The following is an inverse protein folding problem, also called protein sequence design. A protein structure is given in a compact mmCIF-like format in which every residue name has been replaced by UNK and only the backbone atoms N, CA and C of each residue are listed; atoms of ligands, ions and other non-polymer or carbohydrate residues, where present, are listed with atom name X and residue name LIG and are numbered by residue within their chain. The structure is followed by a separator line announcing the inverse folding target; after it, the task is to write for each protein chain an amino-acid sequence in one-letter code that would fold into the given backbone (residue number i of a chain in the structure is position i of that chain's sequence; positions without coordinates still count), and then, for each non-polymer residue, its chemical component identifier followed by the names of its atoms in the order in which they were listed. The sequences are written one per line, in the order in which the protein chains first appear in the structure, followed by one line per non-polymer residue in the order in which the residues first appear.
data_IF_505588542103
#
_entry.id   IF_505588542103
#
_cell.length_a   1.000
_cell.length_b   1.000
_cell.length_c   1.000
_cell.angle_alpha   90.00
_cell.angle_beta   90.00
_cell.angle_gamma   90.00
#
_symmetry.space_group_name_H-M   'P 1'
#
loop_
_entity.id
_entity.type
_entity.pdbx_description
1 polymer ?
#
# COMPACT_ATOMS: atom_id res chain seq x y z
N UNK A 1 -8.44 17.40 -9.16
CA UNK A 1 -7.71 17.58 -8.27
C UNK A 1 -8.79 17.59 -7.25
N UNK A 2 -7.67 17.07 -5.98
CA UNK A 2 -8.93 16.51 -4.49
C UNK A 2 -8.55 17.89 -3.85
N UNK A 3 -9.75 18.21 -3.47
CA UNK A 3 -9.87 19.39 -2.12
C UNK A 3 -9.75 18.50 -0.81
N UNK A 4 -8.64 19.59 0.26
CA UNK A 4 -8.40 18.75 1.36
C UNK A 4 -8.24 20.71 2.07
N UNK A 5 -9.38 20.40 3.14
CA UNK A 5 -9.84 22.05 3.22
C UNK A 5 -10.02 22.97 2.38
N UNK A 6 -9.35 23.71 2.04
CA UNK A 6 -9.32 25.15 1.36
C UNK A 6 -8.27 24.78 0.32
N UNK A 7 -7.79 23.65 0.21
CA UNK A 7 -6.41 23.31 -0.92
C UNK A 7 -6.51 22.70 -1.48
N UNK A 8 -6.47 23.51 -2.69
CA UNK A 8 -6.66 22.20 -4.00
C UNK A 8 -5.47 21.30 -4.72
N UNK A 9 -5.66 19.89 -4.60
CA UNK A 9 -4.03 19.34 -4.76
C UNK A 9 -4.30 18.39 -5.36
N UNK A 10 -3.31 18.51 -6.44
CA UNK A 10 -3.40 17.64 -7.59
C UNK A 10 -2.65 16.50 -7.77
N UNK A 11 -2.93 15.25 -6.77
CA UNK A 11 -2.77 13.80 -6.32
C UNK A 11 -2.45 13.22 -7.78
N UNK A 12 -1.38 12.78 -7.92
CA UNK A 12 -0.73 11.43 -9.01
C UNK A 12 -0.85 9.85 -7.87
N UNK A 13 -1.21 9.14 -8.18
CA UNK A 13 -1.28 7.93 -7.43
C UNK A 13 -0.63 6.76 -8.21
N UNK A 14 0.43 6.21 -8.46
CA UNK A 14 0.90 5.24 -9.28
C UNK A 14 0.44 3.95 -8.53
N UNK A 15 -0.04 2.68 -9.62
CA UNK A 15 -0.34 1.47 -8.95
C UNK A 15 0.90 0.44 -9.47
N UNK A 16 1.47 0.10 -8.75
CA UNK A 16 2.73 -0.62 -9.34
C UNK A 16 2.35 -1.82 -8.84
N UNK A 17 3.18 -3.07 -10.19
CA UNK A 17 2.56 -4.60 -10.02
C UNK A 17 3.52 -5.03 -8.86
N UNK A 18 2.63 -6.10 -7.92
CA UNK A 18 3.23 -6.48 -6.84
C UNK A 18 4.22 -7.87 -6.75
N UNK A 19 4.24 -8.16 -7.90
CA UNK A 19 5.35 -8.96 -8.51
C UNK A 19 6.68 -8.66 -8.19
N UNK A 20 7.35 -10.10 -7.71
CA UNK A 20 8.84 -8.99 -7.34
C UNK A 20 9.46 -8.99 -8.42
N UNK A 21 9.58 -9.62 -9.76
CA UNK A 21 10.15 -9.45 -11.04
C UNK A 21 9.64 -8.08 -11.60
N UNK A 22 8.58 -7.46 -11.10
CA UNK A 22 8.83 -5.74 -10.91
C UNK A 22 9.16 -5.14 -10.31
N UNK A 23 10.33 -5.41 -9.21
CA UNK A 23 10.85 -4.38 -7.90
C UNK A 23 11.90 -3.93 -8.74
N UNK A 24 11.97 -4.15 -9.56
CA UNK A 24 13.55 -2.77 -10.22
C UNK A 24 12.73 -1.78 -10.96
N UNK A 25 11.54 -2.00 -11.30
CA UNK A 25 10.38 -1.04 -12.29
C UNK A 25 9.94 0.04 -10.95
N UNK A 26 9.25 -0.99 -9.89
CA UNK A 26 8.82 -0.33 -8.60
C UNK A 26 9.78 1.04 -8.11
N UNK A 27 11.38 0.78 -7.95
CA UNK A 27 12.21 1.65 -7.25
C UNK A 27 11.91 3.10 -8.27
N UNK A 28 11.47 3.14 -9.56
CA UNK A 28 11.58 4.93 -9.93
C UNK A 28 10.66 5.14 -9.47
N UNK A 29 9.34 4.79 -9.11
CA UNK A 29 8.02 5.39 -8.66
C UNK A 29 8.17 5.78 -7.41
N UNK A 30 9.46 5.60 -6.26
CA UNK A 30 9.93 5.58 -5.08
C UNK A 30 10.57 6.94 -5.09
N UNK A 31 11.15 7.68 -6.23
CA UNK A 31 11.92 8.75 -6.23
C UNK A 31 10.65 10.14 -5.99
N UNK A 32 10.64 10.92 -5.77
CA UNK A 32 10.08 12.26 -5.36
C UNK A 32 8.32 11.80 -5.25
N UNK A 33 8.13 10.82 -4.45
CA UNK A 33 6.76 10.28 -3.90
C UNK A 33 6.66 10.88 -3.07
N UNK A 34 5.36 11.68 -2.44
CA UNK A 34 5.59 12.49 -0.96
C UNK A 34 5.08 11.16 0.21
N UNK A 35 4.20 10.14 -0.57
CA UNK A 35 3.70 8.59 0.39
C UNK A 35 3.82 7.78 -0.31
N UNK A 36 4.08 6.28 -0.11
CA UNK A 36 3.60 4.84 -0.49
C UNK A 36 2.18 4.66 0.39
N UNK A 37 1.72 3.77 -0.18
CA UNK A 37 0.57 2.77 0.19
C UNK A 37 1.36 1.20 0.06
N UNK A 38 1.60 0.54 1.76
CA UNK A 38 1.75 -0.94 1.58
C UNK A 38 0.87 -1.38 1.60
N UNK A 39 0.29 -2.51 0.93
CA UNK A 39 -0.79 -3.36 0.82
C UNK A 39 -0.71 -4.89 1.03
N UNK A 40 -1.60 -5.43 1.92
CA UNK A 40 -1.53 -6.23 2.37
C UNK A 40 -2.71 -6.96 1.54
N UNK A 41 -3.24 -8.30 2.06
CA UNK A 41 -4.34 -8.85 1.63
C UNK A 41 -4.56 -9.69 3.44
N UNK A 42 -5.90 -8.98 3.89
CA UNK A 42 -5.64 -9.82 5.31
C UNK A 42 -6.32 -11.36 5.41
N UNK A 43 -6.57 -11.96 4.15
CA UNK A 43 -6.89 -13.51 3.93
C UNK A 43 -5.57 -14.43 3.26
N UNK A 44 -4.43 -13.64 3.32
CA UNK A 44 -3.44 -14.05 2.60
C UNK A 44 -2.19 -14.21 3.56
N UNK A 45 -1.80 -14.60 4.77
CA UNK A 45 -0.51 -14.64 5.55
C UNK A 45 0.85 -14.15 4.83
N UNK A 46 0.86 -14.98 3.03
CA UNK A 46 2.13 -14.34 2.44
C UNK A 46 2.22 -13.27 1.88
N UNK A 47 1.65 -12.50 1.98
CA UNK A 47 1.32 -11.22 1.75
C UNK A 47 1.76 -9.87 2.49
N UNK A 48 1.49 -10.55 4.00
CA UNK A 48 2.11 -9.73 4.68
C UNK A 48 3.27 -9.97 5.43
N UNK A 49 4.13 -11.40 4.76
CA UNK A 49 5.00 -11.64 5.28
C UNK A 49 6.25 -10.60 4.26
N UNK A 50 5.48 -10.53 3.35
CA UNK A 50 6.49 -9.95 2.26
C UNK A 50 6.56 -8.54 2.61
N UNK A 51 5.80 -8.01 3.56
CA UNK A 51 5.98 -6.44 3.78
C UNK A 51 7.02 -5.53 4.16
N UNK A 52 7.81 -6.37 4.86
CA UNK A 52 9.26 -5.97 5.29
C UNK A 52 9.94 -5.77 4.20
N UNK A 53 10.12 -6.57 3.63
CA UNK A 53 10.56 -6.56 2.18
C UNK A 53 10.78 -5.28 1.38
N UNK A 54 9.65 -5.39 1.45
CA UNK A 54 8.64 -3.88 0.34
C UNK A 54 9.24 -2.87 1.23
N UNK A 55 8.82 -2.59 2.02
CA UNK A 55 8.82 -1.28 3.50
C UNK A 55 10.67 -1.06 3.04
N UNK A 56 11.32 -2.03 3.22
CA UNK A 56 13.14 -1.63 3.12
C UNK A 56 13.35 -1.27 1.94
N UNK A 57 13.04 -1.92 1.17
CA UNK A 57 13.16 -1.44 -0.69
C UNK A 57 12.59 -0.03 -0.94
N UNK A 58 11.41 0.77 -0.24
CA UNK A 58 10.79 1.37 -0.41
C UNK A 58 11.93 2.76 0.30
N UNK A 59 12.09 2.64 2.00
CA UNK A 59 13.24 2.89 2.33
C UNK A 59 14.57 3.60 1.98
N UNK A 60 15.14 2.46 1.01
CA UNK A 60 15.98 2.88 0.55
C UNK A 60 16.29 3.98 -0.84
N UNK A 61 15.41 4.04 -1.49
CA UNK A 61 14.97 4.47 -2.63
C UNK A 61 14.25 5.76 -2.54
N UNK A 62 12.96 5.73 -1.46
CA UNK A 62 12.63 6.66 -1.11
C UNK A 62 13.42 8.40 -0.62
N UNK A 63 12.59 9.29 -0.53
CA UNK A 63 12.65 10.61 0.50
C UNK A 63 12.33 9.95 2.20
N UNK A 64 13.66 10.25 2.89
CA UNK A 64 13.53 10.01 4.27
C UNK A 64 12.07 10.45 4.73
N UNK A 65 11.30 11.43 3.90
CA UNK A 65 10.01 12.17 4.60
C UNK A 65 8.93 11.69 4.28
N UNK A 66 9.42 10.68 3.09
CA UNK A 66 8.14 9.64 2.60
C UNK A 66 7.21 9.41 3.85
N UNK A 67 5.71 9.40 4.07
CA UNK A 67 5.15 8.69 4.51
C UNK A 67 4.64 7.34 3.85
N UNK A 68 4.68 6.45 4.54
CA UNK A 68 4.31 5.38 4.49
C UNK A 68 3.32 4.94 5.20
N UNK A 69 2.13 4.33 4.67
CA UNK A 69 0.76 3.84 5.21
C UNK A 69 0.44 2.37 4.84
N UNK A 70 0.52 1.55 6.19
CA UNK A 70 0.36 -0.36 5.85
C UNK A 70 -1.35 0.15 5.94
N UNK A 71 -1.65 -0.99 4.77
CA UNK A 71 -3.16 -0.80 4.56
C UNK A 71 -3.79 -2.45 4.22
N UNK A 72 -4.19 -2.79 5.45
CA UNK A 72 -4.67 -4.33 5.04
C UNK A 72 -5.72 -4.11 4.29
N UNK A 73 -6.34 -4.78 3.37
CA UNK A 73 -7.13 -4.92 2.20
C UNK A 73 -7.67 -6.14 2.39
N UNK A 74 -9.02 -6.12 1.69
CA UNK A 74 -10.34 -7.82 1.46
C UNK A 74 -10.78 -7.73 3.44
N UNK A 75 -11.07 -6.59 3.51
CA UNK A 75 -11.59 -6.51 5.32
C UNK A 75 -13.04 -6.63 5.29
N UNK A 76 -13.70 -6.56 4.03
CA UNK A 76 -15.22 -7.71 3.92
C UNK A 76 -14.86 -9.02 4.03
N UNK A 77 -13.90 -9.78 4.07
CA UNK A 77 -13.63 -11.67 3.97
C UNK A 77 -13.21 -11.44 5.37
N UNK A 78 -13.36 -11.21 6.26
CA UNK A 78 -13.30 -11.18 8.12
C UNK A 78 -13.33 -13.02 8.12
N UNK A 79 -14.16 -13.41 8.04
CA UNK A 79 -14.53 -14.77 8.34
C UNK A 79 -13.07 -15.39 7.76
N UNK A 80 -12.53 -15.03 6.59
CA UNK A 80 -11.05 -16.08 6.20
C UNK A 80 -9.89 -15.20 6.46
N UNK A 81 -10.02 -14.15 7.31
CA UNK A 81 -8.89 -13.36 7.95
C UNK A 81 -7.74 -14.26 8.78
N UNK A 82 -6.27 -14.54 7.94
CA UNK A 82 -5.39 -15.00 9.01
C UNK A 82 -4.25 -14.14 9.34
N UNK A 83 -4.56 -12.96 9.09
CA UNK A 83 -4.00 -11.52 9.67
C UNK A 83 -4.42 -10.89 10.65
N UNK A 84 -4.09 -11.11 12.02
CA UNK A 84 -4.88 -10.07 13.02
C UNK A 84 -4.78 -8.65 13.13
N UNK A 85 -5.46 -7.80 13.28
CA UNK A 85 -5.03 -6.59 13.08
C UNK A 85 -4.45 -5.99 14.58
N UNK A 86 -4.24 -6.68 15.24
CA UNK A 86 -2.89 -6.34 16.54
C UNK A 86 -1.87 -6.74 16.19
N UNK A 87 -1.54 -7.30 15.08
CA UNK A 87 -0.36 -7.87 14.35
C UNK A 87 -0.01 -7.00 13.39
N UNK A 88 -0.49 -6.43 12.40
CA UNK A 88 -0.70 -5.37 11.47
C UNK A 88 -0.02 -4.19 12.38
N UNK A 89 -0.67 -4.19 13.46
CA UNK A 89 -0.73 -2.92 14.21
C UNK A 89 0.20 -2.25 15.06
N UNK A 90 1.32 -3.99 15.64
CA UNK A 90 2.48 -4.02 15.81
C UNK A 90 3.27 -3.69 14.65
N UNK A 91 3.31 -4.68 13.69
CA UNK A 91 4.23 -4.20 12.52
C UNK A 91 4.47 -2.97 12.49
N UNK A 92 3.25 -1.92 12.11
CA UNK A 92 3.30 -0.66 11.79
C UNK A 92 4.18 0.38 13.22
N UNK A 93 3.75 -0.02 14.37
CA UNK A 93 4.46 0.26 15.86
C UNK A 93 5.88 0.44 15.62
N UNK A 94 6.62 -1.41 15.33
CA UNK A 94 7.68 -1.45 15.20
C UNK A 94 8.80 -0.45 14.06
N UNK A 95 8.10 -0.07 13.09
CA UNK A 95 8.77 0.72 12.11
C UNK A 95 8.10 2.21 12.16
N UNK A 96 8.64 2.89 13.06
CA UNK A 96 8.60 4.21 13.30
C UNK A 96 8.21 4.97 11.84
N UNK A 97 7.06 5.86 11.51
CA UNK A 97 6.96 6.67 11.04
C UNK A 97 6.18 5.54 9.89
N UNK A 98 5.60 4.68 9.88
CA UNK A 98 4.65 3.79 9.35
C UNK A 98 3.22 3.80 10.15
N UNK A 99 1.79 4.51 9.79
CA UNK A 99 1.12 4.72 10.43
C UNK A 99 0.35 3.44 9.44
N UNK A 100 -0.83 2.90 10.98
CA UNK A 100 -1.77 1.64 10.24
C UNK A 100 -2.88 2.48 9.55
N UNK A 101 -3.72 1.81 8.61
CA UNK A 101 -4.84 2.39 8.36
C UNK A 101 -5.82 0.55 7.96
N UNK A 102 -6.59 0.25 8.18
CA UNK A 102 -7.64 -0.86 7.69
C UNK A 102 -8.46 -0.16 6.83
N UNK A 103 -8.20 -0.53 5.73
CA UNK A 103 -9.55 -0.05 4.35
C UNK A 103 -10.65 -1.43 4.38
N UNK A 104 -11.67 -1.05 3.94
CA UNK A 104 -12.37 -1.76 3.06
C UNK A 104 -12.88 -1.53 2.07
N UNK A 105 -12.09 -2.09 1.35
CA UNK A 105 -12.38 -2.00 -0.37
C UNK A 105 -12.77 -3.80 -0.88
N UNK A 106 -13.77 -3.97 -1.48
CA UNK A 106 -14.29 -5.21 -2.24
C UNK A 106 -13.58 -4.63 -3.55
N UNK A 107 -13.17 -6.15 -3.79
CA UNK A 107 -12.07 -6.18 -5.35
C UNK A 107 -13.44 -6.05 -6.13
N UNK A 108 -14.21 -5.92 -6.14
CA UNK A 108 -15.32 -5.06 -7.44
C UNK A 108 -14.89 -4.05 -7.45
N UNK A 109 -14.54 -3.01 -6.93
CA UNK A 109 -14.40 -1.50 -7.29
C UNK A 109 -13.00 -1.34 -8.18
N UNK A 110 -11.71 -2.31 -8.14
CA UNK A 110 -10.87 -2.11 -9.06
C UNK A 110 -11.54 -2.40 -10.44
N UNK A 111 -11.90 -3.71 -10.59
CA UNK A 111 -12.63 -3.77 -11.47
C UNK A 111 -13.84 -3.03 -12.21
N UNK A 112 -14.64 -2.42 -11.67
CA UNK A 112 -15.95 -1.46 -12.61
C UNK A 112 -15.33 -0.33 -12.61
N UNK A 113 -14.19 0.27 -11.60
CA UNK A 113 -13.54 1.80 -12.47
C UNK A 113 -12.81 1.82 -13.34
N UNK A 114 -12.48 0.84 -14.38
CA UNK A 114 -11.61 0.96 -15.21
C UNK A 114 -10.01 1.57 -15.30
N UNK A 115 -9.64 1.50 -13.94
CA UNK A 115 -7.63 2.35 -13.47
C UNK A 115 -7.22 0.75 -13.56
N UNK A 116 -7.80 -0.03 -14.06
CA UNK A 116 -7.07 -1.30 -14.38
C UNK A 116 -6.72 -1.26 -16.39
N UNK A 117 -6.30 -0.31 -17.06
CA UNK A 117 -5.42 -1.05 -18.38
C UNK A 117 -3.75 -1.66 -18.05
N UNK A 118 -3.57 -3.09 -17.74
CA UNK A 118 -3.23 -4.12 -18.52
C UNK A 118 -2.63 -2.70 -19.64
N UNK A 119 -1.52 -2.15 -19.41
CA UNK A 119 -0.50 -1.68 -20.38
C UNK A 119 0.40 -3.14 -21.12
N UNK A 120 -0.09 -3.46 -22.47
CA UNK A 120 0.26 -4.42 -23.83
C UNK A 120 1.70 -5.45 -23.00
#
# INVERSE_FOLDING_TARGET
MVNIGDKQIKLQVWDTAGQESFRSITRSYYRGAAGALLVYDVTRRDTFNHLASWLQDARQHASPNMVITLVGNKCDLDARREVKQEEAETFARKWHKVRSSTIKYSTKWFLRSGWLRFGR
#
